data_IF_791879730228
#
_entry.id   IF_791879730228
#
_cell.length_a   1.000
_cell.length_b   1.000
_cell.length_c   1.000
_cell.angle_alpha   90.00
_cell.angle_beta   90.00
_cell.angle_gamma   90.00
#
_symmetry.space_group_name_H-M   'P 1'
#
loop_
_entity.id
_entity.type
_entity.pdbx_description
1 polymer ?
#
# COMPACT_ATOMS: atom_id res chain seq x y z
N UNK A 1 -17.85 26.74 9.80
CA UNK A 1 -16.83 25.48 9.50
C UNK A 1 -17.27 23.99 10.21
N UNK A 2 -17.83 22.89 9.21
CA UNK A 2 -18.58 21.94 9.86
C UNK A 2 -17.20 21.15 10.48
N UNK A 3 -17.40 20.60 11.60
CA UNK A 3 -16.63 19.77 12.37
C UNK A 3 -16.59 18.44 11.39
N UNK A 4 -15.38 17.96 10.68
CA UNK A 4 -15.69 16.80 9.85
C UNK A 4 -15.04 16.25 11.00
N UNK A 5 -15.78 14.78 11.41
CA UNK A 5 -14.95 13.87 12.33
C UNK A 5 -13.78 12.91 11.31
N UNK A 6 -13.08 13.28 12.41
CA UNK A 6 -11.77 12.02 11.26
C UNK A 6 -12.11 10.70 10.97
N UNK A 7 -12.88 10.27 11.41
CA UNK A 7 -13.44 8.56 10.83
C UNK A 7 -14.42 8.98 9.71
N UNK A 8 -14.48 8.31 8.63
CA UNK A 8 -15.57 7.90 7.49
C UNK A 8 -15.69 6.91 7.59
N UNK A 9 -17.50 6.28 7.86
CA UNK A 9 -17.59 5.36 7.21
C UNK A 9 -18.30 4.54 6.26
N UNK A 10 -18.02 3.64 5.89
CA UNK A 10 -18.99 3.28 4.54
C UNK A 10 -20.08 2.13 5.14
N UNK A 11 -21.10 2.51 4.15
CA UNK A 11 -22.46 1.04 4.69
C UNK A 11 -22.47 0.36 3.74
N UNK A 12 -22.29 -1.14 4.18
CA UNK A 12 -22.55 -1.86 3.06
C UNK A 12 -23.98 -2.78 3.10
N UNK A 13 -24.95 -2.33 1.84
CA UNK A 13 -25.96 -2.96 2.16
C UNK A 13 -25.84 -4.33 1.28
N UNK A 14 -26.57 -5.34 2.28
CA UNK A 14 -26.63 -6.58 2.01
C UNK A 14 -27.86 -7.12 0.89
N UNK A 15 -27.76 -7.73 0.14
CA UNK A 15 -28.80 -8.20 -1.10
C UNK A 15 -30.04 -8.74 -0.19
N UNK A 16 -30.02 -9.38 0.66
CA UNK A 16 -31.23 -9.93 1.76
C UNK A 16 -30.50 -9.86 2.96
N UNK A 17 -31.90 -9.31 4.06
CA UNK A 17 -31.53 -9.03 5.19
C UNK A 17 -31.41 -10.35 5.84
N UNK A 18 -30.32 -10.25 6.88
CA UNK A 18 -29.79 -11.16 7.62
C UNK A 18 -30.31 -11.91 8.87
N UNK A 19 -30.63 -13.20 9.12
CA UNK A 19 -31.39 -13.58 10.03
C UNK A 19 -31.30 -13.52 11.07
N UNK A 20 -31.65 -13.31 13.03
CA UNK A 20 -31.36 -13.43 13.75
C UNK A 20 -30.51 -14.65 13.88
N UNK A 21 -28.92 -14.50 15.06
CA UNK A 21 -28.49 -15.67 14.82
C UNK A 21 -27.23 -16.46 13.75
N UNK A 22 -27.89 -15.74 12.77
CA UNK A 22 -26.89 -16.48 10.81
C UNK A 22 -25.67 -15.85 11.45
N UNK A 23 -24.94 -16.55 10.62
CA UNK A 23 -23.82 -16.02 9.67
C UNK A 23 -23.38 -15.57 8.11
N UNK A 24 -22.42 -14.74 7.95
CA UNK A 24 -22.22 -14.09 6.86
C UNK A 24 -21.04 -14.02 6.66
N UNK A 25 -20.23 -13.96 5.54
CA UNK A 25 -18.93 -13.77 5.59
C UNK A 25 -18.60 -12.77 4.05
N UNK A 26 -17.91 -11.42 4.93
CA UNK A 26 -17.68 -10.59 4.05
C UNK A 26 -16.18 -10.24 3.63
N UNK A 27 -16.35 -10.19 2.19
CA UNK A 27 -14.67 -9.66 1.58
C UNK A 27 -14.62 -8.16 1.45
N UNK A 28 -13.71 -7.67 2.16
CA UNK A 28 -13.38 -6.49 1.47
C UNK A 28 -12.45 -6.16 1.14
N UNK A 29 -11.85 -5.30 0.36
CA UNK A 29 -10.98 -4.81 -0.24
C UNK A 29 -10.69 -3.53 -0.21
N UNK A 30 -9.53 -2.93 -0.46
CA UNK A 30 -9.58 -1.44 -0.66
C UNK A 30 -7.85 -0.99 -0.85
N UNK A 31 -7.87 -0.04 -1.64
CA UNK A 31 -6.32 0.57 -2.14
C UNK A 31 -5.92 1.95 -1.58
N UNK A 32 -4.72 1.95 -0.80
CA UNK A 32 -4.33 3.54 0.20
C UNK A 32 -3.16 3.35 -1.36
N UNK A 33 -3.53 5.29 -1.49
CA UNK A 33 -2.85 6.04 -2.11
C UNK A 33 -1.72 6.86 -0.94
N UNK A 34 -0.55 6.92 -1.75
CA UNK A 34 -0.09 7.84 -0.77
C UNK A 34 0.60 7.59 0.77
N UNK A 35 0.49 6.90 1.16
CA UNK A 35 0.60 5.40 2.65
C UNK A 35 1.74 5.38 2.72
N UNK A 36 2.69 5.49 1.70
CA UNK A 36 4.13 4.87 1.96
C UNK A 36 4.99 5.74 1.82
N UNK A 37 6.11 6.20 3.26
CA UNK A 37 7.37 6.85 3.25
C UNK A 37 8.33 6.20 3.23
N UNK A 38 9.20 6.88 2.45
CA UNK A 38 10.55 6.27 2.45
C UNK A 38 11.51 6.90 3.68
N UNK A 39 12.13 6.00 4.15
CA UNK A 39 12.97 5.82 5.63
C UNK A 39 14.00 5.01 5.46
N UNK A 40 15.09 5.96 4.71
CA UNK A 40 15.41 7.28 5.54
C UNK A 40 14.78 7.55 4.10
N UNK A 41 14.38 9.46 4.17
CA UNK A 41 13.93 10.10 2.88
C UNK A 41 15.20 10.08 1.89
N UNK A 42 16.49 10.26 2.18
CA UNK A 42 17.45 10.31 0.92
C UNK A 42 18.26 8.94 1.12
N UNK A 43 18.55 8.30 0.08
CA UNK A 43 19.42 7.64 -0.08
C UNK A 43 20.53 7.66 -1.02
N UNK A 44 22.03 6.93 -1.33
CA UNK A 44 23.26 6.96 -2.85
C UNK A 44 22.38 5.96 -3.59
N UNK A 45 23.10 6.37 -4.97
CA UNK A 45 22.55 5.97 -6.04
C UNK A 45 22.45 4.57 -6.20
N UNK A 46 22.74 3.62 -5.48
CA UNK A 46 23.18 2.55 -5.14
C UNK A 46 22.90 1.81 -3.90
N UNK A 47 22.09 2.06 -3.24
CA UNK A 47 21.93 2.03 -1.82
C UNK A 47 20.20 1.09 -2.02
N UNK A 48 19.88 0.56 -1.07
CA UNK A 48 18.60 -0.16 -1.12
C UNK A 48 17.56 0.76 -0.77
N UNK A 49 16.26 0.83 -0.81
CA UNK A 49 15.28 1.74 -0.73
C UNK A 49 14.54 0.98 0.02
N UNK A 50 14.24 1.60 1.08
CA UNK A 50 12.84 0.95 2.18
C UNK A 50 11.83 1.55 2.56
N UNK A 51 10.78 1.25 3.06
CA UNK A 51 9.49 2.13 3.24
C UNK A 51 9.12 1.56 4.58
N UNK A 52 8.91 2.98 5.28
CA UNK A 52 7.94 2.45 6.65
C UNK A 52 6.54 2.27 6.53
N UNK A 53 5.67 1.40 7.17
CA UNK A 53 4.30 1.68 6.83
C UNK A 53 3.63 1.29 8.36
N UNK A 54 2.77 2.42 8.36
CA UNK A 54 2.12 2.18 10.24
C UNK A 54 0.80 1.73 9.96
N UNK A 55 0.54 0.57 10.59
CA UNK A 55 -1.01 0.37 10.11
C UNK A 55 -1.67 -0.23 12.32
N UNK A 56 -2.85 -0.83 12.08
CA UNK A 56 -3.64 -1.22 13.73
C UNK A 56 -3.51 -2.48 13.65
N UNK A 57 -2.52 -2.94 14.48
CA UNK A 57 -2.80 -4.42 15.13
C UNK A 57 -4.32 -4.66 14.88
N UNK A 58 -5.41 -3.91 15.13
CA UNK A 58 -6.74 -4.31 14.82
C UNK A 58 -7.25 -3.29 13.78
N UNK A 59 -8.32 -4.08 13.34
CA UNK A 59 -9.44 -3.83 12.51
C UNK A 59 -9.92 -2.56 12.95
N UNK A 60 -10.12 -1.13 11.78
CA UNK A 60 -11.19 -0.22 12.10
C UNK A 60 -12.30 -0.70 11.87
N UNK A 61 -12.87 -1.25 13.02
CA UNK A 61 -14.33 -1.63 12.94
C UNK A 61 -15.08 -0.90 13.89
N UNK A 62 -16.07 -0.54 13.06
CA UNK A 62 -17.54 0.41 13.83
C UNK A 62 -18.02 -1.12 15.05
N UNK A 63 -17.52 -1.98 14.96
CA UNK A 63 -18.67 -3.66 15.96
C UNK A 63 -17.46 -4.14 16.53
N UNK A 64 -17.83 -4.46 17.53
CA UNK A 64 -16.99 -5.49 18.59
C UNK A 64 -16.37 -6.09 17.19
N UNK A 65 -15.42 -7.08 17.73
CA UNK A 65 -14.90 -8.46 17.21
C UNK A 65 -13.79 -9.20 18.20
N UNK A 66 -14.44 -10.21 18.20
CA UNK A 66 -13.80 -11.23 19.08
C UNK A 66 -12.25 -11.92 18.42
N UNK A 67 -12.18 -11.97 17.31
CA UNK A 67 -10.59 -12.92 17.09
C UNK A 67 -10.40 -11.99 15.82
N UNK A 68 -9.25 -11.63 15.75
CA UNK A 68 -8.40 -10.57 14.49
C UNK A 68 -7.22 -11.07 14.08
N UNK A 69 -6.78 -11.53 13.28
CA UNK A 69 -5.49 -11.90 12.52
C UNK A 69 -5.08 -10.75 11.42
N UNK A 70 -3.82 -10.69 11.43
CA UNK A 70 -3.40 -9.59 10.36
C UNK A 70 -2.28 -10.11 9.82
N UNK A 71 -2.29 -10.39 7.99
CA UNK A 71 -1.29 -10.92 7.48
C UNK A 71 -0.37 -9.80 6.54
N UNK A 72 0.80 -9.68 6.65
CA UNK A 72 1.28 -8.59 5.87
C UNK A 72 2.58 -9.42 4.75
N UNK A 73 2.31 -9.31 3.48
CA UNK A 73 2.69 -9.78 2.78
C UNK A 73 3.54 -8.34 2.11
N UNK A 74 5.09 -8.50 1.78
CA UNK A 74 5.93 -8.23 1.46
C UNK A 74 6.79 -8.34 0.28
N UNK A 75 6.83 -6.95 -0.65
CA UNK A 75 7.72 -8.11 -1.57
C UNK A 75 8.96 -8.16 -1.93
N UNK A 76 9.37 -8.45 -0.57
CA UNK A 76 11.09 -8.88 -0.57
C UNK A 76 11.05 -9.58 0.56
N UNK A 77 12.06 -10.59 1.25
CA UNK A 77 12.44 -10.74 2.11
C UNK A 77 12.96 -9.99 3.14
N UNK A 78 13.53 -8.90 2.63
CA UNK A 78 14.32 -7.76 3.30
C UNK A 78 13.62 -6.71 4.83
N UNK A 79 12.73 -6.85 5.54
CA UNK A 79 12.14 -6.57 6.55
C UNK A 79 13.20 -5.77 7.75
N UNK A 80 14.03 -5.37 7.80
CA UNK A 80 14.42 -5.10 8.67
C UNK A 80 14.37 -4.28 10.23
N UNK A 81 13.02 -3.60 10.01
CA UNK A 81 12.36 -3.29 11.67
C UNK A 81 10.75 -3.67 10.80
N UNK A 82 10.58 -4.25 12.36
CA UNK A 82 9.01 -4.41 12.46
C UNK A 82 8.55 -4.36 13.91
N UNK A 83 7.51 -4.23 14.18
CA UNK A 83 7.07 -3.70 15.80
C UNK A 83 6.62 -5.47 15.82
N UNK A 84 7.54 -6.03 17.60
CA UNK A 84 6.94 -7.02 18.10
C UNK A 84 5.86 -6.86 19.19
N UNK A 85 5.03 -7.39 19.09
CA UNK A 85 4.07 -7.20 19.96
C UNK A 85 4.46 -8.76 21.13
N UNK A 86 3.96 -7.96 22.60
CA UNK A 86 4.16 -8.88 23.68
C UNK A 86 2.41 -8.99 24.31
N UNK A 87 2.53 -10.18 24.79
CA UNK A 87 1.07 -10.64 25.71
C UNK A 87 -0.23 -10.31 24.41
N UNK A 88 -0.20 -9.43 23.77
CA UNK A 88 -1.30 -9.65 22.61
C UNK A 88 -1.80 -10.52 22.19
N UNK A 89 -0.67 -11.67 21.35
CA UNK A 89 -1.31 -13.03 20.91
C UNK A 89 -1.64 -14.36 21.77
N UNK A 90 -3.30 -14.28 21.16
CA UNK A 90 -3.52 -15.77 22.15
C UNK A 90 -2.32 -17.02 21.78
N UNK A 91 -1.75 -17.70 22.86
CA UNK A 91 -0.64 -18.96 22.45
C UNK A 91 0.68 -18.61 22.20
N UNK A 92 1.26 -19.98 22.41
CA UNK A 92 2.62 -19.58 22.51
C UNK A 92 3.22 -18.91 21.28
N UNK A 93 4.34 -18.47 20.95
CA UNK A 93 5.63 -18.09 20.03
C UNK A 93 5.63 -16.74 20.02
N UNK A 94 6.30 -16.10 18.63
CA UNK A 94 7.05 -14.77 18.35
C UNK A 94 5.68 -14.21 17.89
N UNK A 95 5.77 -12.98 18.11
CA UNK A 95 4.60 -12.12 17.07
C UNK A 95 5.13 -11.12 16.91
N UNK A 96 5.42 -10.55 15.47
CA UNK A 96 4.65 -11.49 14.21
C UNK A 96 5.42 -12.83 13.93
N UNK A 97 4.68 -13.87 13.85
CA UNK A 97 5.58 -15.25 12.89
C UNK A 97 5.59 -14.96 11.38
N UNK A 98 6.62 -15.46 11.74
CA UNK A 98 7.14 -15.03 10.01
C UNK A 98 7.56 -15.92 9.37
N UNK A 99 7.14 -15.88 7.75
CA UNK A 99 7.16 -17.04 6.83
C UNK A 99 7.72 -16.41 5.74
N UNK A 100 8.92 -16.31 5.37
CA UNK A 100 9.27 -16.06 4.17
C UNK A 100 9.32 -14.56 4.13
N UNK A 101 8.73 -14.19 3.03
CA UNK A 101 8.68 -12.48 2.73
C UNK A 101 6.64 -12.35 3.77
N UNK A 102 6.25 -13.22 4.08
CA UNK A 102 4.92 -12.88 5.19
C UNK A 102 4.96 -12.93 6.47
N UNK A 103 4.65 -11.68 7.28
CA UNK A 103 4.36 -11.42 8.76
C UNK A 103 3.07 -11.63 9.02
N UNK A 104 2.97 -12.63 10.37
CA UNK A 104 1.51 -12.86 10.52
C UNK A 104 1.65 -12.38 12.12
N UNK A 105 0.83 -11.45 12.59
CA UNK A 105 0.21 -10.77 13.64
C UNK A 105 -1.40 -11.40 14.27
N UNK A 106 -1.00 -11.44 15.46
CA UNK A 106 -2.23 -12.45 16.00
C UNK A 106 -2.31 -13.98 15.81
N UNK A 107 -3.38 -14.74 16.26
CA UNK A 107 -4.67 -14.06 16.62
C UNK A 107 -4.22 -13.44 18.02
N UNK A 108 -5.02 -12.54 17.92
CA UNK A 108 -5.48 -11.61 19.19
C UNK A 108 -6.89 -11.91 19.42
N UNK A 109 -7.23 -11.73 20.63
CA UNK A 109 -8.44 -12.26 21.54
C UNK A 109 -8.80 -10.38 21.91
N UNK A 110 -9.99 -9.81 21.08
CA UNK A 110 -10.47 -8.66 20.87
C UNK A 110 -12.02 -8.46 21.59
N UNK A 111 -12.41 -9.44 21.86
CA UNK A 111 -13.57 -9.02 22.85
C UNK A 111 -13.82 -7.57 23.65
N UNK A 112 -13.03 -7.86 24.84
CA UNK A 112 -12.84 -6.56 25.65
C UNK A 112 -12.24 -5.45 24.72
N UNK A 113 -11.83 -5.22 23.72
CA UNK A 113 -11.13 -4.13 22.60
C UNK A 113 -12.30 -3.49 22.35
N UNK A 114 -12.22 -1.96 22.86
CA UNK A 114 -13.26 -1.16 22.36
C UNK A 114 -12.86 -0.93 20.58
N UNK A 115 -14.49 -0.64 20.17
CA UNK A 115 -14.20 -0.26 18.75
C UNK A 115 -13.38 0.85 18.10
N UNK A 116 -12.82 0.76 17.03
CA UNK A 116 -11.70 1.95 16.81
C UNK A 116 -11.02 2.06 17.66
N UNK A 117 -10.38 1.86 18.86
CA UNK A 117 -9.00 1.34 19.42
C UNK A 117 -8.20 1.34 18.13
N UNK A 118 -6.72 2.08 18.25
CA UNK A 118 -6.02 2.00 17.93
C UNK A 118 -4.30 1.12 17.72
N UNK A 119 -4.07 0.19 17.60
CA UNK A 119 -2.56 -0.67 18.26
C UNK A 119 -1.63 -0.34 16.90
N UNK A 120 -0.53 0.83 17.86
CA UNK A 120 0.56 1.06 16.06
C UNK A 120 1.43 -0.08 15.75
N UNK A 121 1.11 -0.75 15.08
CA UNK A 121 2.30 -1.77 14.29
C UNK A 121 3.09 -0.50 13.32
N UNK A 122 4.16 -0.83 13.05
CA UNK A 122 5.18 -0.10 11.96
C UNK A 122 5.85 -1.20 11.56
N UNK A 123 5.96 -1.60 10.49
CA UNK A 123 7.12 -2.14 9.26
C UNK A 123 7.86 -1.32 8.42
N UNK A 124 8.99 -1.61 8.59
CA UNK A 124 10.33 -1.19 7.41
C UNK A 124 10.64 -2.16 6.77
N UNK A 125 10.59 -1.42 5.44
CA UNK A 125 10.37 -3.08 4.71
C UNK A 125 11.54 -2.34 2.73
N UNK A 126 12.35 -3.52 2.45
CA UNK A 126 12.58 -3.20 0.75
C UNK A 126 11.46 -3.12 -0.15
N UNK A 127 11.73 -2.08 -1.02
CA UNK A 127 10.94 -2.24 -1.85
C UNK A 127 11.89 -1.23 -3.03
N UNK A 128 11.82 -2.14 -4.31
CA UNK A 128 13.03 -1.99 -5.59
C UNK A 128 11.91 -1.05 -6.00
N UNK A 129 11.17 -0.58 -6.69
CA UNK A 129 10.30 -0.67 -7.73
C UNK A 129 10.40 0.66 -7.45
N UNK A 130 9.91 1.64 -9.04
CA UNK A 130 9.99 2.74 -8.46
C UNK A 130 8.12 3.18 -8.26
N UNK A 131 7.94 4.76 -7.19
CA UNK A 131 6.58 4.62 -7.03
C UNK A 131 6.44 5.86 -7.55
N UNK A 132 5.88 5.58 -8.94
CA UNK A 132 5.58 6.39 -9.57
C UNK A 132 3.76 6.72 -9.70
N UNK A 133 4.38 8.13 -9.36
CA UNK A 133 2.61 9.11 -8.81
C UNK A 133 2.26 10.31 -9.93
N UNK A 134 1.10 10.10 -10.53
CA UNK A 134 0.65 11.16 -11.48
C UNK A 134 -0.01 12.22 -10.07
N UNK A 135 0.73 13.48 -10.37
CA UNK A 135 -0.01 14.38 -9.47
C UNK A 135 -1.16 15.48 -10.23
N UNK A 136 -0.92 15.28 -11.69
CA UNK A 136 -2.04 16.00 -12.76
C UNK A 136 -2.27 15.07 -13.68
N UNK A 137 -3.31 14.82 -14.13
CA UNK A 137 -4.02 13.92 -15.51
C UNK A 137 -4.54 14.68 -16.12
N UNK A 138 -4.46 15.46 -17.09
CA UNK A 138 -5.87 15.99 -17.94
C UNK A 138 -5.63 15.18 -19.31
N UNK A 139 -7.50 14.95 -19.26
CA UNK A 139 -7.54 14.19 -20.45
C UNK A 139 -8.47 15.28 -21.79
N UNK A 140 -8.06 14.91 -22.80
CA UNK A 140 -9.22 15.73 -23.68
C UNK A 140 -9.48 14.84 -24.49
N UNK A 141 -11.25 15.19 -24.65
CA UNK A 141 -11.83 13.97 -25.34
C UNK A 141 -12.35 14.97 -26.62
N UNK A 142 -11.80 14.70 -27.87
CA UNK A 142 -12.62 15.16 -29.17
C UNK A 142 -13.64 14.48 -29.91
N UNK A 143 -15.04 14.61 -29.80
CA UNK A 143 -15.62 13.97 -30.44
C UNK A 143 -15.99 14.25 -31.86
N UNK A 144 -16.18 13.57 -33.23
CA UNK A 144 -15.94 14.13 -34.71
C UNK A 144 -17.35 13.70 -35.26
N UNK A 145 -18.20 14.24 -35.36
CA UNK A 145 -19.35 13.72 -36.04
C UNK A 145 -19.13 13.59 -37.96
N UNK A 146 -18.50 14.53 -38.17
CA UNK A 146 -17.93 14.66 -39.38
C UNK A 146 -16.83 13.59 -39.87
N UNK A 147 -15.99 13.30 -39.32
CA UNK A 147 -14.78 12.17 -39.56
C UNK A 147 -15.52 10.93 -38.74
N UNK A 148 -16.90 10.70 -37.99
CA UNK A 148 -17.00 9.57 -37.29
C UNK A 148 -16.09 8.81 -36.24
N UNK A 149 -15.62 9.27 -35.17
CA UNK A 149 -14.01 9.29 -35.01
C UNK A 149 -14.44 10.11 -32.87
N UNK A 150 -13.35 9.49 -32.31
CA UNK A 150 -13.39 9.60 -31.14
C UNK A 150 -11.56 10.04 -30.96
N UNK A 151 -11.24 11.25 -30.58
CA UNK A 151 -9.92 11.16 -30.51
C UNK A 151 -9.23 11.60 -28.82
N UNK A 152 -8.43 10.89 -28.16
CA UNK A 152 -8.04 11.58 -27.01
C UNK A 152 -6.84 11.67 -26.47
N UNK A 153 -6.47 13.25 -25.96
CA UNK A 153 -4.82 13.00 -25.46
C UNK A 153 -4.79 13.28 -24.47
N UNK A 154 -3.64 12.51 -23.83
CA UNK A 154 -3.57 12.32 -22.28
C UNK A 154 -2.43 13.31 -21.68
N UNK A 155 -2.21 13.69 -21.04
CA UNK A 155 -1.53 15.13 -20.69
C UNK A 155 -0.59 14.38 -18.65
N UNK A 156 0.39 13.78 -18.37
CA UNK A 156 0.78 13.30 -17.29
C UNK A 156 1.37 14.10 -16.64
N UNK A 157 1.53 14.45 -15.54
CA UNK A 157 2.60 15.20 -14.66
C UNK A 157 3.18 13.76 -13.31
N UNK A 158 4.23 13.14 -14.28
CA UNK A 158 4.74 12.07 -13.11
C UNK A 158 5.80 12.61 -12.36
N UNK A 159 5.80 11.72 -11.07
CA UNK A 159 7.22 11.87 -10.26
C UNK A 159 7.10 10.93 -9.61
N UNK A 160 8.62 10.54 -8.87
CA UNK A 160 8.71 9.62 -8.26
C UNK A 160 9.12 9.57 -7.10
N UNK A 161 7.92 8.58 -6.32
CA UNK A 161 7.71 9.44 -4.89
C UNK A 161 8.41 8.48 -4.36
N UNK A 162 10.17 7.59 -4.52
CA UNK A 162 10.96 6.89 -3.83
C UNK A 162 12.09 7.95 -3.17
N UNK A 163 12.61 7.09 -2.16
CA UNK A 163 13.92 8.27 -1.72
C UNK A 163 14.47 9.08 -2.63
N UNK A 164 14.59 10.34 -2.11
CA UNK A 164 15.75 11.11 -2.79
C UNK A 164 16.57 10.45 -2.81
N UNK A 165 17.83 11.16 -4.47
CA UNK A 165 19.75 10.78 -4.35
C UNK A 165 20.05 11.59 -3.06
N UNK A 166 20.52 11.25 -2.28
CA UNK A 166 21.30 11.77 -1.03
C UNK A 166 22.40 12.61 -1.64
N UNK A 167 23.22 12.40 -3.03
CA UNK A 167 23.90 12.95 -3.64
C UNK A 167 23.83 12.74 -4.97
N UNK A 168 24.63 13.76 -5.58
CA UNK A 168 24.26 14.02 -7.43
C UNK A 168 24.31 12.64 -8.11
N UNK A 169 23.56 12.40 -9.23
CA UNK A 169 23.43 11.48 -10.29
C UNK A 169 24.93 11.32 -10.63
N UNK A 170 25.67 9.93 -10.61
CA UNK A 170 26.66 9.42 -11.30
C UNK A 170 26.42 7.95 -12.24
N UNK A 171 26.14 8.57 -13.50
CA UNK A 171 26.13 7.64 -14.35
C UNK A 171 27.26 6.88 -14.65
N UNK A 172 28.55 6.77 -14.48
CA UNK A 172 29.29 5.67 -14.27
C UNK A 172 28.63 4.29 -13.28
N UNK A 173 28.14 4.83 -12.21
CA UNK A 173 27.18 3.97 -11.13
C UNK A 173 26.12 2.99 -11.43
N UNK A 174 25.67 4.31 -12.54
CA UNK A 174 24.15 4.03 -13.26
C UNK A 174 24.39 2.64 -14.14
N UNK A 175 25.32 2.82 -15.05
CA UNK A 175 25.94 2.15 -16.30
C UNK A 175 26.06 0.78 -15.63
N UNK A 176 27.15 1.01 -14.51
CA UNK A 176 27.68 -0.26 -12.94
C UNK A 176 26.00 -1.36 -12.99
N UNK A 177 25.03 -0.73 -12.64
CA UNK A 177 24.19 -1.36 -11.83
C UNK A 177 23.00 -1.73 -13.25
N UNK A 178 23.42 -1.03 -14.37
CA UNK A 178 22.56 -1.52 -15.26
C UNK A 178 22.74 -2.92 -16.16
N UNK A 179 24.66 -2.81 -16.22
CA UNK A 179 25.08 -4.05 -16.74
C UNK A 179 24.80 -5.23 -15.31
N UNK A 180 25.07 -4.86 -14.63
CA UNK A 180 24.46 -5.96 -13.32
C UNK A 180 22.80 -6.35 -13.52
N UNK A 181 22.47 -5.79 -14.24
CA UNK A 181 20.74 -6.21 -13.95
C UNK A 181 20.31 -5.79 -12.51
N UNK A 182 21.08 -4.85 -11.60
CA UNK A 182 20.42 -4.87 -10.62
C UNK A 182 19.11 -4.30 -10.37
N UNK A 183 18.52 -4.58 -9.33
CA UNK A 183 16.89 -4.05 -9.24
C UNK A 183 17.27 -1.98 -9.06
N UNK A 184 16.29 -1.58 -9.87
CA UNK A 184 16.38 -0.32 -9.58
C UNK A 184 15.46 0.41 -9.38
N UNK A 185 15.05 1.72 -8.35
CA UNK A 185 14.16 2.30 -8.20
C UNK A 185 13.68 3.75 -9.05
N UNK A 186 14.65 3.86 -10.05
CA UNK A 186 14.45 4.55 -11.18
C UNK A 186 13.74 4.33 -12.28
N UNK A 187 12.43 5.31 -12.56
CA UNK A 187 11.77 5.20 -13.88
C UNK A 187 12.66 5.04 -15.28
N UNK A 188 12.55 3.37 -15.64
CA UNK A 188 13.46 2.78 -16.72
C UNK A 188 12.10 3.08 -17.97
N UNK A 189 10.84 2.58 -17.67
CA UNK A 189 9.82 2.61 -18.56
C UNK A 189 8.76 2.81 -18.53
N UNK A 190 7.87 3.60 -19.45
CA UNK A 190 6.44 3.57 -18.72
C UNK A 190 5.41 2.57 -20.38
N UNK A 191 4.61 1.85 -19.64
CA UNK A 191 3.85 0.80 -20.61
C UNK A 191 2.40 1.33 -20.49
N UNK A 192 1.78 1.67 -21.65
CA UNK A 192 0.53 2.54 -21.66
C UNK A 192 -0.19 1.51 -22.54
N UNK A 193 -1.14 0.89 -22.15
CA UNK A 193 -2.25 -0.16 -22.66
C UNK A 193 -3.08 0.95 -23.72
N UNK A 194 -2.78 0.82 -24.80
CA UNK A 194 -3.90 1.46 -25.64
C UNK A 194 -5.07 0.65 -25.60
N UNK A 195 -6.33 1.21 -25.72
CA UNK A 195 -7.72 0.54 -26.03
C UNK A 195 -7.46 0.54 -27.71
N UNK A 196 -8.20 -0.83 -28.19
CA UNK A 196 -7.75 -0.82 -29.92
C UNK A 196 -9.24 -0.38 -30.22
N UNK A 197 -9.08 -0.07 -31.26
CA UNK A 197 -10.04 0.36 -31.84
C UNK A 197 -11.27 -0.56 -32.06
N UNK A 198 -12.35 -0.09 -32.27
CA UNK A 198 -13.54 -0.58 -32.52
C UNK A 198 -13.53 -0.09 -33.84
#
# INVERSE_FOLDING_TARGET
MADLSSDQYFVINLPKPLEPDSRLTLSISYYLLSALNPLPPAIEQDAKQYFAYTFSAYAPSAYVTYAQRTKVKFPTTDIPDYTTTSGMKVGSGSDPEKQGNTFTYGPYNTKDVTPGTIEPITVRYEFTRPIITATLLERDIEVSHWGGNLATEDRYWLQNNGAHLAKQFSRVAWSVKTLQNAPSVAISALRVTLKSAL
#
